data_IF_101499210592
#
_entry.id   IF_101499210592
#
_cell.length_a   1.000
_cell.length_b   1.000
_cell.length_c   1.000
_cell.angle_alpha   90.00
_cell.angle_beta   90.00
_cell.angle_gamma   90.00
#
_symmetry.space_group_name_H-M   'P 1'
#
loop_
_entity.id
_entity.type
_entity.pdbx_description
1 polymer ?
#
# COMPACT_ATOMS: atom_id res chain seq x y z
N UNK A 1 0.76 6.40 5.88
CA UNK A 1 1.02 7.27 4.85
C UNK A 1 2.17 6.83 3.79
N UNK A 2 1.98 6.95 2.08
CA UNK A 2 3.24 6.85 1.52
C UNK A 2 4.01 8.07 1.65
N UNK A 3 5.24 7.60 1.80
CA UNK A 3 6.48 8.75 2.08
C UNK A 3 7.28 8.17 0.56
N UNK A 4 7.56 9.56 0.23
CA UNK A 4 8.43 9.81 -1.54
C UNK A 4 9.55 10.37 -0.86
N UNK A 5 10.58 10.23 -1.07
CA UNK A 5 12.25 11.11 -0.35
C UNK A 5 12.79 10.74 -1.64
N UNK A 6 13.67 11.60 -2.36
CA UNK A 6 14.89 11.17 -3.17
C UNK A 6 15.95 12.23 -2.13
N UNK A 7 16.97 11.88 -1.75
CA UNK A 7 18.31 12.14 -1.68
C UNK A 7 19.42 12.25 -2.81
N UNK A 8 19.65 12.89 -3.29
CA UNK A 8 20.55 13.18 -4.49
C UNK A 8 21.07 14.41 -4.37
N UNK A 9 22.31 14.40 -5.01
CA UNK A 9 22.82 16.14 -5.71
C UNK A 9 22.67 16.67 -6.49
N UNK A 10 21.41 16.67 -7.38
CA UNK A 10 21.25 17.11 -8.37
C UNK A 10 19.65 17.47 -8.09
N UNK A 11 19.15 16.48 -7.49
CA UNK A 11 17.56 17.20 -6.71
C UNK A 11 17.57 16.47 -5.16
N UNK A 12 16.99 17.15 -4.32
CA UNK A 12 15.95 16.72 -3.12
C UNK A 12 14.55 16.77 -3.31
N UNK A 13 13.93 15.56 -3.00
CA UNK A 13 11.97 16.08 -3.03
C UNK A 13 11.92 14.82 -1.60
N UNK A 14 10.76 14.84 -1.35
CA UNK A 14 9.80 14.76 -0.05
C UNK A 14 8.39 14.97 -0.23
N UNK A 15 7.92 14.03 -0.38
CA UNK A 15 6.50 13.94 -0.53
C UNK A 15 5.80 12.59 0.04
N UNK A 16 4.65 12.93 1.44
CA UNK A 16 4.00 12.50 1.79
C UNK A 16 2.32 12.46 1.28
N UNK A 17 1.96 11.00 0.74
CA UNK A 17 0.83 11.04 0.58
C UNK A 17 -0.05 9.94 1.66
N UNK A 18 -1.31 10.56 1.69
CA UNK A 18 -2.00 10.22 2.86
C UNK A 18 -2.77 8.99 1.92
N UNK A 19 -2.89 8.25 2.52
CA UNK A 19 -3.43 7.13 1.84
C UNK A 19 -5.30 6.65 2.73
N UNK A 20 -5.88 6.33 1.61
CA UNK A 20 -7.36 6.57 2.49
C UNK A 20 -7.97 5.35 2.98
N UNK A 21 -7.17 4.16 3.05
CA UNK A 21 -7.43 2.81 3.79
C UNK A 21 -6.21 2.56 4.31
N UNK A 22 -6.17 1.31 5.19
CA UNK A 22 -4.71 0.95 5.52
C UNK A 22 -4.30 -0.21 4.50
N UNK A 23 -2.95 -0.11 4.34
CA UNK A 23 -2.27 -1.54 2.80
C UNK A 23 -1.56 -2.04 3.77
N UNK A 24 -1.28 -3.57 3.52
CA UNK A 24 -0.14 -4.39 3.35
C UNK A 24 1.20 -4.01 3.00
N UNK A 25 2.05 -3.59 3.55
CA UNK A 25 3.19 -3.03 2.70
C UNK A 25 3.90 -4.18 2.60
N UNK A 26 4.04 -5.48 3.00
CA UNK A 26 4.69 -6.59 3.12
C UNK A 26 4.58 -7.53 1.40
N UNK A 27 3.41 -6.81 0.54
CA UNK A 27 3.26 -7.17 -0.75
C UNK A 27 3.22 -6.75 -1.45
N UNK A 28 3.36 -5.11 -1.32
CA UNK A 28 3.89 -3.98 -2.03
C UNK A 28 5.02 -3.98 -3.61
N UNK A 29 4.49 -3.48 -4.16
CA UNK A 29 5.14 -3.76 -5.47
C UNK A 29 5.46 -1.87 -6.11
N UNK A 30 6.83 -2.09 -6.67
CA UNK A 30 7.05 -0.75 -7.22
C UNK A 30 7.65 -0.81 -8.30
N UNK A 31 7.69 -0.27 -9.50
CA UNK A 31 8.74 -0.03 -10.36
C UNK A 31 8.56 1.05 -11.18
N UNK A 32 10.04 1.51 -11.89
CA UNK A 32 10.50 2.87 -12.16
C UNK A 32 10.59 2.89 -13.78
N UNK A 33 9.91 3.07 -14.76
CA UNK A 33 10.56 2.56 -15.58
C UNK A 33 10.15 4.44 -16.93
N UNK A 34 11.19 4.62 -17.55
CA UNK A 34 11.16 6.39 -18.82
C UNK A 34 10.79 7.36 -17.22
N UNK A 35 11.34 7.65 -16.14
CA UNK A 35 10.84 8.13 -15.42
C UNK A 35 9.84 8.60 -14.96
N UNK A 36 9.29 7.39 -14.72
CA UNK A 36 7.71 7.17 -13.64
C UNK A 36 7.75 6.10 -12.99
N UNK A 37 7.36 6.53 -11.48
CA UNK A 37 7.35 5.46 -10.83
C UNK A 37 5.79 5.33 -10.45
N UNK A 38 5.40 3.64 -10.25
CA UNK A 38 4.54 3.04 -10.33
C UNK A 38 4.57 2.67 -8.99
N UNK A 39 3.52 2.59 -8.28
CA UNK A 39 3.53 1.87 -6.52
C UNK A 39 2.23 0.94 -6.42
N UNK A 40 2.24 0.05 -6.46
CA UNK A 40 1.31 -0.66 -6.27
C UNK A 40 0.77 -1.08 -4.93
N UNK A 41 -0.42 -0.85 -3.75
CA UNK A 41 -0.31 -1.26 -3.08
C UNK A 41 -1.71 -2.14 -2.42
N UNK A 42 -1.69 -2.80 -2.04
CA UNK A 42 -2.50 -4.14 -1.65
C UNK A 42 -3.46 -3.60 -0.01
N UNK A 43 -4.57 -3.51 -0.18
CA UNK A 43 -5.55 -3.05 0.98
C UNK A 43 -5.30 -3.98 2.08
N UNK A 44 -4.91 -3.90 3.31
CA UNK A 44 -5.57 -4.56 4.05
C UNK A 44 -7.11 -5.58 3.93
N UNK A 45 -7.01 -6.79 4.11
CA UNK A 45 -8.13 -7.35 4.37
C UNK A 45 -8.89 -7.02 5.28
N UNK A 46 -9.98 -6.82 5.50
CA UNK A 46 -11.08 -6.87 6.55
C UNK A 46 -11.35 -8.31 7.17
N UNK A 47 -10.84 -8.21 8.05
CA UNK A 47 -11.94 -9.73 8.45
C UNK A 47 -13.19 -9.53 8.55
N UNK A 48 -13.92 -9.95 7.96
CA UNK A 48 -15.22 -9.96 7.99
C UNK A 48 -15.39 -10.82 8.69
N UNK A 49 -16.52 -11.48 10.17
CA UNK A 49 -16.77 -12.20 10.75
C UNK A 49 -16.80 -13.49 9.58
N UNK A 50 -16.78 -14.46 9.62
CA UNK A 50 -16.95 -15.56 9.48
C UNK A 50 -18.29 -15.85 10.16
N UNK A 51 -19.27 -16.05 9.33
CA UNK A 51 -20.74 -16.69 10.42
C UNK A 51 -19.99 -17.78 10.31
N UNK A 52 -20.97 -18.79 11.58
CA UNK A 52 -20.81 -20.01 11.94
C UNK A 52 -22.16 -20.90 11.56
N UNK A 53 -21.68 -21.99 10.66
CA UNK A 53 -22.69 -22.96 10.63
C UNK A 53 -23.42 -23.29 11.93
N UNK A 54 -24.61 -23.76 11.94
CA UNK A 54 -25.27 -23.91 13.11
C UNK A 54 -25.79 -25.87 12.50
N UNK A 55 -25.81 -26.64 12.86
CA UNK A 55 -26.44 -27.88 12.55
C UNK A 55 -27.15 -28.17 13.63
N UNK A 56 -28.40 -28.56 12.42
CA UNK A 56 -29.57 -29.01 13.40
C UNK A 56 -29.86 -30.48 13.22
N UNK A 57 -29.84 -31.20 14.60
CA UNK A 57 -30.31 -32.94 14.35
C UNK A 57 -32.10 -32.57 14.03
#
# INVERSE_FOLDING_TARGET
ALTITVDSEIRKYYKEVNLPEPVDPKVAKATYKNGVLEVVLTKKTKETPKGETINID
#
